data_IF_840225091168
#
_entry.id   IF_840225091168
#
_cell.length_a   1.000
_cell.length_b   1.000
_cell.length_c   1.000
_cell.angle_alpha   90.00
_cell.angle_beta   90.00
_cell.angle_gamma   90.00
#
_symmetry.space_group_name_H-M   'P 1'
#
loop_
_entity.id
_entity.type
_entity.pdbx_description
1 polymer ?
#
# COMPACT_ATOMS: atom_id res chain seq x y z
N UNK A 1 16.65 19.34 7.47
CA UNK A 1 16.87 20.46 7.38
C UNK A 1 15.55 21.81 7.15
N UNK A 2 15.37 21.28 6.29
CA UNK A 2 13.51 22.37 6.30
C UNK A 2 12.71 21.81 7.18
N UNK A 3 12.99 21.43 8.14
CA UNK A 3 11.93 21.18 9.10
C UNK A 3 12.11 22.01 10.28
N UNK A 4 13.74 22.45 10.42
CA UNK A 4 13.96 23.62 11.27
C UNK A 4 13.82 25.03 11.12
N UNK A 5 13.48 25.25 9.36
CA UNK A 5 13.05 26.78 9.08
C UNK A 5 11.68 27.35 9.43
N UNK A 6 11.72 28.20 10.07
CA UNK A 6 10.18 28.81 10.90
C UNK A 6 9.53 29.81 9.58
N UNK A 7 10.37 29.84 9.11
CA UNK A 7 9.99 31.12 7.60
C UNK A 7 9.60 30.14 6.40
N UNK A 8 8.62 30.86 6.17
CA UNK A 8 8.59 30.35 4.65
C UNK A 8 9.20 29.85 3.45
N UNK A 9 9.17 28.74 3.40
CA UNK A 9 9.98 28.49 1.98
C UNK A 9 9.22 28.32 0.59
N UNK A 10 9.13 28.91 -0.24
CA UNK A 10 8.57 28.60 -1.82
C UNK A 10 9.34 26.94 -2.02
N UNK A 11 8.23 26.25 -2.25
CA UNK A 11 8.61 25.06 -3.22
C UNK A 11 8.47 25.37 -4.65
N UNK A 12 7.29 26.37 -4.98
CA UNK A 12 6.57 26.78 -6.33
C UNK A 12 6.03 27.99 -6.61
N UNK A 13 5.71 28.16 -7.72
CA UNK A 13 4.41 29.50 -7.51
C UNK A 13 3.29 29.29 -6.89
N UNK A 14 3.14 27.57 -6.34
CA UNK A 14 1.56 27.85 -5.80
C UNK A 14 1.74 26.92 -4.88
N UNK A 15 2.73 26.95 -4.42
CA UNK A 15 3.49 25.86 -3.10
C UNK A 15 4.29 26.50 -2.38
N UNK A 16 3.64 26.92 -0.96
CA UNK A 16 4.63 27.08 0.20
C UNK A 16 4.64 25.87 1.03
N UNK A 17 5.72 25.78 1.87
CA UNK A 17 6.14 25.25 3.35
C UNK A 17 6.25 26.34 4.34
N UNK A 18 5.60 25.84 5.56
CA UNK A 18 5.95 26.88 6.69
C UNK A 18 5.86 25.64 7.92
N UNK A 19 6.49 25.52 8.63
CA UNK A 19 7.02 24.84 9.38
C UNK A 19 7.00 25.37 10.87
N UNK A 20 6.14 25.29 12.17
CA UNK A 20 5.60 25.62 13.15
C UNK A 20 6.16 24.98 13.92
N UNK A 21 6.29 23.26 13.46
CA UNK A 21 6.15 22.66 15.03
C UNK A 21 8.17 22.78 15.34
N UNK A 22 8.37 22.47 16.58
CA UNK A 22 9.28 22.07 17.56
C UNK A 22 10.02 20.65 16.70
N UNK A 23 10.84 20.42 17.18
CA UNK A 23 11.47 19.14 16.61
C UNK A 23 10.58 18.00 16.64
N UNK A 24 10.61 17.50 16.10
CA UNK A 24 9.30 16.25 15.98
C UNK A 24 10.22 14.91 16.58
N UNK A 25 9.32 14.46 17.35
CA UNK A 25 10.12 13.08 17.99
C UNK A 25 8.76 12.10 17.66
N UNK A 26 9.37 11.07 16.99
CA UNK A 26 8.44 10.12 16.89
C UNK A 26 9.20 8.35 17.08
N UNK A 27 8.22 7.48 17.87
CA UNK A 27 8.53 6.09 17.85
C UNK A 27 7.50 5.09 17.51
N UNK A 28 7.53 3.98 17.00
CA UNK A 28 6.79 3.21 16.62
C UNK A 28 7.42 1.21 17.07
N UNK A 29 6.40 0.83 17.13
CA UNK A 29 6.39 -0.57 17.17
C UNK A 29 5.68 -1.62 16.19
N UNK A 30 6.33 -2.15 16.03
CA UNK A 30 5.65 -3.28 14.98
C UNK A 30 6.00 -4.93 15.67
N UNK A 31 4.52 -5.49 15.48
CA UNK A 31 4.42 -6.64 15.56
C UNK A 31 4.23 -7.46 14.40
N UNK A 32 5.14 -8.50 14.27
CA UNK A 32 5.00 -9.11 12.95
C UNK A 32 4.44 -10.47 13.13
N UNK A 33 3.99 -11.84 12.66
CA UNK A 33 4.10 -13.51 12.45
C UNK A 33 3.65 -13.57 11.21
N UNK A 34 4.67 -14.85 10.67
CA UNK A 34 4.73 -15.35 9.66
C UNK A 34 4.65 -16.84 9.81
N UNK A 35 3.93 -17.73 8.88
CA UNK A 35 3.61 -18.69 9.05
C UNK A 35 3.76 -19.30 7.61
N UNK A 36 4.31 -20.75 7.11
CA UNK A 36 5.08 -20.90 6.11
C UNK A 36 4.49 -22.60 6.12
N UNK A 37 3.59 -22.91 4.91
CA UNK A 37 3.49 -24.18 4.74
C UNK A 37 4.00 -24.95 3.17
N UNK A 38 4.88 -25.79 3.08
CA UNK A 38 5.60 -26.33 2.24
C UNK A 38 5.52 -27.73 2.05
N UNK A 39 5.07 -28.41 0.36
CA UNK A 39 4.40 -29.44 0.54
C UNK A 39 5.59 -29.48 -1.13
N UNK A 40 6.45 -30.33 -0.93
CA UNK A 40 7.68 -30.38 -1.80
C UNK A 40 7.12 -31.49 -3.29
N UNK A 41 6.60 -32.78 -2.26
CA UNK A 41 6.45 -33.99 -3.04
C UNK A 41 5.03 -33.27 -3.93
N UNK A 42 4.06 -32.55 -3.35
CA UNK A 42 2.40 -32.05 -4.01
C UNK A 42 2.62 -31.05 -4.60
N UNK A 43 3.90 -30.14 -4.56
CA UNK A 43 4.49 -28.85 -5.37
C UNK A 43 3.50 -27.18 -4.88
N UNK A 44 3.25 -27.52 -3.43
CA UNK A 44 2.58 -26.99 -2.88
C UNK A 44 3.15 -25.81 -1.89
N UNK A 45 2.71 -24.81 -1.83
CA UNK A 45 3.30 -23.78 -0.86
C UNK A 45 2.49 -23.03 -0.46
N UNK A 46 2.51 -22.37 0.75
CA UNK A 46 1.78 -21.57 1.08
C UNK A 46 2.31 -20.73 2.53
N UNK A 47 2.18 -19.18 2.23
CA UNK A 47 2.51 -18.64 3.42
C UNK A 47 1.41 -17.73 3.70
N UNK A 48 1.22 -16.80 5.03
CA UNK A 48 0.42 -15.84 5.29
C UNK A 48 1.42 -15.35 6.62
N UNK A 49 1.43 -14.00 6.23
CA UNK A 49 2.00 -13.03 6.90
C UNK A 49 1.06 -11.66 7.73
N UNK A 50 1.26 -11.50 8.93
CA UNK A 50 0.44 -10.38 9.73
C UNK A 50 1.24 -9.99 10.22
N UNK A 51 1.04 -8.63 10.41
CA UNK A 51 1.64 -7.24 10.79
C UNK A 51 0.56 -6.33 11.24
N UNK A 52 1.19 -6.07 12.78
CA UNK A 52 0.62 -4.49 13.22
C UNK A 52 1.57 -3.33 13.53
N UNK A 53 1.74 -2.54 13.02
CA UNK A 53 2.14 -1.12 13.57
C UNK A 53 1.57 -0.28 13.70
N UNK A 54 1.99 0.40 15.47
CA UNK A 54 1.88 1.71 15.74
C UNK A 54 2.42 2.46 15.67
N UNK A 55 2.67 3.83 15.31
CA UNK A 55 3.91 5.02 15.35
C UNK A 55 2.81 6.07 16.00
N UNK A 56 3.51 6.44 17.24
CA UNK A 56 3.22 7.63 17.66
C UNK A 56 4.62 8.68 17.00
N UNK A 57 3.70 10.05 17.23
CA UNK A 57 4.18 11.46 16.96
C UNK A 57 4.10 12.55 17.30
N UNK A 58 4.53 13.27 17.79
CA UNK A 58 4.03 14.58 18.23
C UNK A 58 3.54 16.04 17.61
N UNK A 59 4.19 15.47 16.45
CA UNK A 59 3.87 16.93 15.07
C UNK A 59 3.06 16.00 13.93
N UNK A 60 2.07 16.59 13.24
CA UNK A 60 1.29 16.46 12.26
C UNK A 60 1.16 17.42 10.82
N UNK A 61 1.88 16.74 9.71
CA UNK A 61 2.09 17.75 8.48
C UNK A 61 0.36 17.66 8.01
N UNK A 62 0.17 18.77 7.63
CA UNK A 62 -0.93 18.43 6.66
C UNK A 62 -0.78 19.86 5.69
N UNK A 63 -1.83 19.89 5.24
CA UNK A 63 -1.79 21.16 4.01
C UNK A 63 -3.73 22.02 3.89
N UNK A 64 -2.71 23.25 3.91
CA UNK A 64 -3.90 24.15 4.04
C UNK A 64 -4.02 24.95 2.18
N UNK A 65 -5.69 25.28 1.59
CA UNK A 65 -5.33 25.89 0.62
C UNK A 65 -5.84 27.41 0.89
N UNK A 66 -5.21 28.42 0.13
CA UNK A 66 -5.27 29.76 0.56
C UNK A 66 -6.27 30.12 -0.01
N UNK A 67 -7.20 31.09 -0.19
CA UNK A 67 -7.86 32.21 -1.18
C UNK A 67 -7.29 32.53 -2.35
N UNK A 68 -6.26 32.24 -2.61
CA UNK A 68 -5.64 32.52 -3.98
C UNK A 68 -5.04 31.20 -4.42
N UNK A 69 -5.93 30.10 -4.07
CA UNK A 69 -4.97 28.40 -4.45
C UNK A 69 -4.24 28.21 -4.35
N UNK A 70 -3.12 28.90 -3.54
CA UNK A 70 -1.74 28.48 -3.38
C UNK A 70 -1.86 27.45 -1.90
N UNK A 71 -1.19 26.09 -2.15
CA UNK A 71 -0.99 25.24 -1.07
C UNK A 71 0.21 25.46 -0.31
N UNK A 72 -0.32 25.57 0.84
CA UNK A 72 0.67 25.55 2.25
C UNK A 72 0.74 24.33 2.88
N UNK A 73 1.80 23.89 3.19
CA UNK A 73 2.47 22.70 3.30
C UNK A 73 2.71 23.31 5.16
N UNK A 74 1.70 22.95 6.12
CA UNK A 74 1.97 23.17 7.59
C UNK A 74 2.34 21.67 8.13
N UNK A 75 3.14 22.40 9.87
CA UNK A 75 2.99 21.11 10.64
C UNK A 75 2.91 21.96 12.16
N UNK A 76 1.68 20.94 12.60
CA UNK A 76 1.53 21.41 14.05
C UNK A 76 1.97 20.68 15.23
N UNK A 77 1.93 20.70 16.22
CA UNK A 77 2.23 20.08 17.12
C UNK A 77 1.23 19.62 17.98
N UNK A 78 0.89 18.38 17.78
CA UNK A 78 -0.39 17.79 17.69
C UNK A 78 -0.16 16.23 18.06
N UNK A 79 0.02 15.61 18.84
CA UNK A 79 0.38 14.35 19.22
C UNK A 79 -0.76 13.27 18.98
N UNK A 80 0.01 12.42 18.19
CA UNK A 80 -1.30 11.72 17.39
C UNK A 80 -0.62 9.92 17.56
N UNK A 81 -1.58 9.10 16.86
CA UNK A 81 -1.13 7.59 16.89
C UNK A 81 -1.49 7.30 15.24
N UNK A 82 -0.54 6.20 14.53
CA UNK A 82 -1.15 6.26 13.17
C UNK A 82 -1.19 4.27 13.38
N UNK A 83 -2.06 3.50 13.41
CA UNK A 83 -1.91 2.34 13.49
C UNK A 83 -2.22 1.94 11.70
N UNK A 84 -1.68 0.23 11.66
CA UNK A 84 -1.29 -0.20 10.17
C UNK A 84 -1.66 -1.68 10.29
N UNK A 85 -2.66 -2.40 9.92
CA UNK A 85 -2.47 -3.49 10.02
C UNK A 85 -2.90 -4.03 8.32
N UNK A 86 -1.52 -5.01 8.64
CA UNK A 86 -1.87 -5.92 7.19
C UNK A 86 -1.96 -7.12 7.05
N UNK A 87 -2.25 -7.65 6.32
CA UNK A 87 -2.26 -9.55 6.26
C UNK A 87 -2.05 -9.92 4.83
N UNK A 88 -0.70 -10.55 4.39
CA UNK A 88 -0.69 -10.79 3.60
C UNK A 88 -0.84 -12.74 3.11
N UNK A 89 -1.19 -13.53 2.40
CA UNK A 89 -1.50 -14.41 1.83
C UNK A 89 -1.34 -14.89 0.81
N UNK A 90 -0.18 -15.70 0.73
CA UNK A 90 0.27 -16.53 -0.68
C UNK A 90 0.01 -17.44 -0.94
N UNK A 91 -0.47 -18.52 -1.85
CA UNK A 91 -0.71 -19.71 -2.31
C UNK A 91 -0.24 -19.68 -3.69
N UNK A 92 0.77 -20.93 -4.22
CA UNK A 92 1.16 -21.45 -5.18
C UNK A 92 1.29 -22.92 -5.58
N UNK A 93 0.37 -23.64 -6.60
CA UNK A 93 0.95 -25.11 -6.96
C UNK A 93 1.27 -25.01 -7.81
N UNK A 94 2.45 -26.20 -8.16
CA UNK A 94 2.85 -26.43 -9.16
C UNK A 94 1.88 -27.95 -10.06
N UNK A 95 1.97 -28.03 -10.83
CA UNK A 95 1.19 -29.32 -11.77
C UNK A 95 2.32 -29.69 -12.82
N UNK A 96 2.49 -30.85 -12.49
CA UNK A 96 3.44 -31.79 -13.63
C UNK A 96 3.02 -32.08 -15.34
N UNK A 97 1.39 -31.66 -14.99
CA UNK A 97 0.84 -31.52 -16.31
C UNK A 97 1.12 -30.30 -17.46
N UNK A 98 1.67 -30.17 -18.13
CA UNK A 98 2.38 -29.32 -18.81
C UNK A 98 3.22 -28.00 -18.21
N UNK A 99 4.07 -28.31 -17.10
CA UNK A 99 4.51 -27.22 -15.99
C UNK A 99 3.75 -26.41 -15.92
N UNK A 100 2.18 -26.70 -15.50
CA UNK A 100 1.42 -25.31 -15.02
C UNK A 100 1.83 -24.90 -13.91
N UNK A 101 1.96 -23.62 -13.34
CA UNK A 101 1.60 -22.74 -12.17
C UNK A 101 1.13 -21.97 -12.02
N UNK A 102 0.03 -22.58 -10.71
CA UNK A 102 -0.81 -21.17 -10.30
C UNK A 102 -0.63 -20.65 -9.32
N UNK A 103 -0.35 -19.55 -9.33
CA UNK A 103 -0.25 -18.58 -7.74
C UNK A 103 -1.13 -17.63 -7.75
N UNK A 104 -1.57 -17.58 -6.49
CA UNK A 104 -2.79 -16.46 -6.14
C UNK A 104 -2.16 -15.90 -4.90
N UNK A 105 -2.13 -14.25 -4.58
CA UNK A 105 -1.07 -13.25 -3.60
C UNK A 105 -2.75 -12.71 -3.37
N UNK A 106 -2.71 -12.56 -1.99
CA UNK A 106 -4.08 -11.76 -1.65
C UNK A 106 -3.30 -10.86 -0.43
N UNK A 107 -3.83 -9.12 -0.54
CA UNK A 107 -3.09 -8.68 1.20
C UNK A 107 -4.64 -7.88 1.08
N UNK A 108 -4.48 -7.70 2.59
CA UNK A 108 -5.40 -6.77 3.13
C UNK A 108 -4.65 -5.47 4.10
N UNK A 109 -4.68 -4.25 3.79
CA UNK A 109 -3.87 -3.45 4.65
C UNK A 109 -5.44 -2.56 5.09
N UNK A 110 -5.51 -2.22 6.58
CA UNK A 110 -6.03 -1.07 6.99
C UNK A 110 -4.94 -0.41 7.90
N UNK A 111 -4.98 1.06 7.43
CA UNK A 111 -4.68 1.90 8.29
C UNK A 111 -6.30 2.90 8.63
N UNK A 112 -5.49 3.39 10.33
CA UNK A 112 -6.35 4.13 10.77
C UNK A 112 -5.06 5.03 11.03
N UNK A 113 -5.46 6.60 11.32
CA UNK A 113 -5.08 8.07 11.76
C UNK A 113 -5.50 9.28 11.82
N UNK A 114 -4.20 9.83 11.92
CA UNK A 114 -5.08 11.71 11.61
C UNK A 114 -4.57 12.14 10.69
N UNK A 115 -5.20 13.04 10.25
CA UNK A 115 -4.58 14.00 9.02
C UNK A 115 -5.49 15.31 9.32
N UNK A 116 -3.96 16.37 9.17
CA UNK A 116 -4.01 17.69 9.64
C UNK A 116 -4.81 18.36 7.85
N UNK A 117 -5.52 18.83 7.73
CA UNK A 117 -6.42 19.50 6.61
C UNK A 117 -7.11 20.91 6.79
N UNK A 118 -6.68 22.10 6.45
CA UNK A 118 -7.45 23.16 6.40
C UNK A 118 -7.18 24.00 7.70
N UNK A 119 -6.07 23.25 8.68
CA UNK A 119 -6.19 23.49 10.06
C UNK A 119 -6.79 22.82 10.87
N UNK A 120 -7.46 22.05 10.54
CA UNK A 120 -8.51 21.09 11.35
C UNK A 120 -7.94 19.50 11.48
N UNK A 121 -7.75 19.26 12.38
CA UNK A 121 -7.06 17.73 12.67
C UNK A 121 -8.18 17.08 12.63
N UNK A 122 -8.52 15.96 11.55
CA UNK A 122 -10.01 15.00 11.11
C UNK A 122 -8.84 13.34 11.49
N UNK A 123 -10.11 12.73 12.26
CA UNK A 123 -9.30 11.22 11.93
C UNK A 123 -10.09 10.72 10.90
N UNK A 124 -9.17 9.47 10.18
CA UNK A 124 -9.46 8.71 9.46
C UNK A 124 -9.02 7.61 9.23
N UNK A 125 -9.90 6.24 8.19
CA UNK A 125 -9.76 5.32 8.06
C UNK A 125 -9.54 4.48 6.85
N UNK A 126 -8.41 3.84 6.53
CA UNK A 126 -9.11 3.54 4.93
C UNK A 126 -8.37 1.49 5.49
N UNK A 127 -9.16 0.82 4.28
CA UNK A 127 -9.17 -0.35 3.98
C UNK A 127 -8.94 -0.57 2.14
N UNK A 128 -7.59 -1.38 2.16
CA UNK A 128 -7.30 -1.79 0.62
C UNK A 128 -7.12 -3.02 0.93
N UNK A 129 -7.66 -3.75 -0.16
CA UNK A 129 -7.66 -5.14 -0.44
C UNK A 129 -7.32 -5.54 -2.17
N UNK A 130 -6.33 -6.21 -1.80
CA UNK A 130 -5.45 -6.59 -3.51
C UNK A 130 -5.49 -7.70 -3.65
N UNK A 131 -6.13 -8.83 -4.92
CA UNK A 131 -5.71 -9.94 -4.98
C UNK A 131 -4.97 -9.75 -6.29
N UNK A 132 -3.89 -10.99 -6.34
CA UNK A 132 -3.38 -11.24 -7.67
C UNK A 132 -3.26 -12.36 -7.60
N UNK A 133 -3.76 -12.91 -9.48
CA UNK A 133 -3.73 -14.33 -9.81
C UNK A 133 -2.54 -14.44 -11.05
N UNK A 134 -1.70 -15.36 -11.13
CA UNK A 134 -0.65 -15.72 -12.06
C UNK A 134 -1.30 -17.31 -12.43
N UNK A 135 -1.73 -17.45 -13.37
CA UNK A 135 -1.58 -18.62 -14.38
C UNK A 135 -0.19 -18.64 -15.19
N UNK A 136 0.55 -19.59 -15.21
CA UNK A 136 1.20 -20.25 -16.35
C UNK A 136 1.62 -21.66 -16.57
N UNK A 137 1.54 -21.85 -17.88
CA UNK A 137 1.23 -23.05 -18.32
C UNK A 137 2.56 -23.50 -19.89
N UNK A 138 3.01 -24.45 -19.77
CA UNK A 138 4.26 -24.51 -20.83
C UNK A 138 2.96 -25.64 -22.09
N UNK A 139 2.50 -25.09 -23.19
CA UNK A 139 1.56 -26.02 -23.85
C UNK A 139 2.47 -26.83 -24.57
N UNK A 140 3.68 -26.71 -25.17
CA UNK A 140 4.84 -27.26 -26.28
C UNK A 140 5.94 -26.98 -25.43
N UNK A 141 7.13 -27.97 -25.48
CA UNK A 141 8.48 -27.28 -25.23
C UNK A 141 9.15 -25.87 -25.46
N UNK A 142 8.18 -25.01 -26.73
CA UNK A 142 8.21 -23.91 -27.34
C UNK A 142 7.05 -23.19 -26.73
N UNK A 143 6.57 -23.42 -26.20
CA UNK A 143 5.39 -22.23 -26.09
C UNK A 143 4.60 -22.36 -24.81
N UNK A 144 5.30 -21.03 -24.62
CA UNK A 144 4.54 -20.97 -22.63
C UNK A 144 3.24 -19.47 -22.82
N UNK A 145 2.48 -20.17 -22.49
CA UNK A 145 1.42 -19.27 -21.84
C UNK A 145 1.46 -18.45 -20.26
N UNK A 146 1.01 -17.74 -20.25
CA UNK A 146 0.99 -16.82 -19.18
C UNK A 146 -0.70 -15.91 -18.98
N UNK A 147 -0.93 -16.00 -17.58
CA UNK A 147 -2.05 -15.20 -17.58
C UNK A 147 -1.79 -14.60 -16.23
N UNK A 148 -2.60 -13.26 -15.95
CA UNK A 148 -2.13 -12.45 -14.84
C UNK A 148 -3.13 -12.03 -14.63
N UNK A 149 -3.76 -11.88 -13.26
CA UNK A 149 -5.20 -10.46 -13.23
C UNK A 149 -4.92 -10.40 -11.93
N UNK A 150 -5.10 -9.07 -11.51
CA UNK A 150 -5.29 -8.17 -10.44
C UNK A 150 -6.60 -7.40 -10.45
N UNK A 151 -7.09 -7.69 -8.86
CA UNK A 151 -8.32 -6.76 -8.21
C UNK A 151 -7.73 -5.89 -7.37
N UNK A 152 -8.05 -4.50 -7.13
CA UNK A 152 -8.07 -3.82 -5.54
C UNK A 152 -9.09 -3.42 -5.57
N UNK A 153 -9.16 -2.96 -4.38
CA UNK A 153 -10.55 -2.24 -3.86
C UNK A 153 -10.05 -1.46 -2.60
N UNK A 154 -10.07 -0.21 -2.69
CA UNK A 154 -9.44 0.47 -1.57
C UNK A 154 -10.68 1.48 -1.11
N UNK A 155 -10.79 1.85 0.19
CA UNK A 155 -12.22 2.22 0.56
C UNK A 155 -11.19 3.29 2.16
N UNK A 156 -11.54 4.30 1.63
CA UNK A 156 -11.05 5.65 2.57
C UNK A 156 -12.88 6.15 2.72
N UNK A 157 -12.29 6.77 4.81
CA UNK A 157 -13.50 7.29 5.19
C UNK A 157 -12.48 8.51 5.91
N UNK A 158 -13.47 9.67 6.08
CA UNK A 158 -12.58 10.65 6.67
C UNK A 158 -14.01 11.49 7.76
N UNK A 159 -13.90 11.36 9.06
CA UNK A 159 -14.67 12.20 10.10
C UNK A 159 -14.93 13.56 9.44
N UNK A 160 -14.16 13.97 8.73
CA UNK A 160 -14.93 15.84 8.23
C UNK A 160 -15.77 15.53 7.61
N UNK A 161 -15.99 14.49 6.09
CA UNK A 161 -16.69 14.58 5.10
C UNK A 161 -17.40 13.10 5.71
N UNK A 162 -18.75 13.20 5.47
CA UNK A 162 -19.78 12.10 5.50
C UNK A 162 -19.40 11.34 3.98
N UNK A 163 -18.58 11.69 3.43
CA UNK A 163 -18.06 10.90 2.16
C UNK A 163 -17.14 9.74 2.23
N UNK A 164 -17.47 8.47 1.77
CA UNK A 164 -16.78 7.26 1.46
C UNK A 164 -16.19 7.52 0.28
N UNK A 165 -15.11 7.67 0.59
CA UNK A 165 -13.95 7.24 -1.26
C UNK A 165 -13.96 5.91 -1.51
N UNK A 166 -14.43 5.40 -2.40
CA UNK A 166 -14.06 3.98 -3.12
C UNK A 166 -13.21 3.77 -4.46
N UNK A 167 -12.38 3.25 -4.70
CA UNK A 167 -11.94 2.91 -5.31
C UNK A 167 -11.71 1.91 -5.68
N UNK A 168 -11.86 1.21 -7.06
CA UNK A 168 -11.72 0.22 -7.14
C UNK A 168 -10.90 -0.42 -8.63
N UNK A 169 -9.88 -1.26 -9.22
CA UNK A 169 -8.40 -1.28 -9.99
C UNK A 169 -8.67 -3.09 -10.17
N UNK A 170 -9.06 -2.66 -11.78
CA UNK A 170 -9.23 -4.35 -12.43
C UNK A 170 -7.69 -4.72 -13.63
N UNK A 171 -7.28 -5.32 -13.68
CA UNK A 171 -6.25 -5.63 -14.48
C UNK A 171 -6.13 -7.01 -14.89
N UNK A 172 -5.84 -7.16 -16.25
CA UNK A 172 -6.13 -8.32 -16.61
C UNK A 172 -4.85 -8.82 -17.96
N UNK A 173 -3.86 -9.52 -18.03
CA UNK A 173 -2.82 -9.46 -18.78
C UNK A 173 -2.45 -11.12 -19.16
N UNK A 174 -2.61 -11.30 -20.64
CA UNK A 174 -1.82 -12.31 -21.11
C UNK A 174 -1.25 -12.59 -22.40
N UNK A 175 -0.06 -13.06 -21.86
CA UNK A 175 1.64 -13.13 -22.13
C UNK A 175 1.44 -14.45 -22.99
N UNK A 176 2.14 -14.49 -24.00
CA UNK A 176 2.55 -15.48 -25.10
C UNK A 176 4.02 -15.75 -25.19
N UNK A 177 4.97 -16.76 -24.73
CA UNK A 177 6.63 -16.95 -25.29
C UNK A 177 6.73 -17.75 -25.76
N UNK A 178 7.69 -17.55 -27.34
CA UNK A 178 8.32 -18.22 -27.67
C UNK A 178 9.53 -18.78 -27.29
N UNK A 179 10.05 -19.74 -27.18
CA UNK A 179 10.98 -20.03 -26.14
C UNK A 179 11.69 -20.91 -27.74
N UNK A 180 12.56 -20.16 -28.23
CA UNK A 180 13.23 -20.83 -29.89
C UNK A 180 14.18 -21.87 -29.12
N UNK A 181 14.00 -23.46 -28.82
CA UNK A 181 15.17 -24.38 -29.04
C UNK A 181 16.39 -24.31 -29.89
N UNK A 182 17.79 -23.93 -29.38
CA UNK A 182 18.68 -23.39 -29.95
C UNK A 182 19.14 -25.33 -30.03
N UNK A 183 18.68 -25.34 -31.19
CA UNK A 183 20.09 -26.99 -31.75
C UNK A 183 21.23 -26.87 -31.30
#
# INVERSE_FOLDING_TARGET
>A
WRQLVTSYIMGNYRTTSRYVANLSDSHSTVMAAKVNFKDIMKGFFAYLHGAVSRSWSDVIYGTMIDEDAHTVMQAENVPHHDDTYSLTGNVSKGFDWKKTKIEMNANYTRNKGVALRQSVTTAYHSNTINVHGNLSASIIQALRIGYECSYMVSTSVSNDCSHTIRTRGQHANLSLSLIPNRL
#
